data_IF_369771178546
#
_entry.id   IF_369771178546
#
_cell.length_a   1.000
_cell.length_b   1.000
_cell.length_c   1.000
_cell.angle_alpha   90.00
_cell.angle_beta   90.00
_cell.angle_gamma   90.00
#
_symmetry.space_group_name_H-M   'P 1'
#
loop_
_entity.id
_entity.type
_entity.pdbx_description
1 polymer ?
#
# COMPACT_ATOMS: atom_id res chain seq x y z
N UNK A 1 -33.97 14.22 -3.91
CA UNK A 1 -33.11 14.73 -3.45
C UNK A 1 -32.04 15.18 -4.54
N UNK A 2 -32.06 16.34 -5.21
CA UNK A 2 -31.12 16.18 -6.16
C UNK A 2 -29.98 17.09 -5.62
N UNK A 3 -28.66 16.17 -5.70
CA UNK A 3 -27.45 16.51 -5.22
C UNK A 3 -26.95 17.79 -6.19
N UNK A 4 -26.76 18.98 -5.91
CA UNK A 4 -26.21 20.39 -7.03
C UNK A 4 -24.88 20.14 -7.08
N UNK A 5 -24.80 20.02 -8.47
CA UNK A 5 -23.56 20.25 -9.62
C UNK A 5 -22.42 20.74 -8.89
N UNK A 6 -22.78 21.87 -7.39
CA UNK A 6 -21.81 22.31 -6.67
C UNK A 6 -21.01 21.66 -5.57
N UNK A 7 -22.07 20.33 -5.10
CA UNK A 7 -21.71 19.55 -4.31
C UNK A 7 -20.16 18.85 -4.94
N UNK A 8 -20.84 18.62 -6.38
CA UNK A 8 -19.58 17.46 -6.86
C UNK A 8 -18.11 18.14 -7.37
N UNK A 9 -18.00 19.34 -6.98
CA UNK A 9 -16.79 19.73 -8.02
C UNK A 9 -16.25 20.01 -6.27
N UNK A 10 -16.56 20.93 -5.52
CA UNK A 10 -15.49 20.50 -4.26
C UNK A 10 -14.81 19.26 -3.42
N UNK A 11 -15.68 18.49 -3.93
CA UNK A 11 -14.83 16.72 -3.92
C UNK A 11 -14.11 16.03 -5.01
N UNK A 12 -13.15 17.39 -5.65
CA UNK A 12 -11.99 17.16 -6.72
C UNK A 12 -11.00 16.46 -6.31
N UNK A 13 -11.05 16.43 -4.87
CA UNK A 13 -9.50 15.71 -3.95
C UNK A 13 -9.50 13.99 -4.48
N UNK A 14 -9.11 13.64 -4.68
CA UNK A 14 -8.27 12.04 -5.08
C UNK A 14 -9.06 10.99 -4.47
N UNK A 15 -10.51 10.72 -4.50
CA UNK A 15 -11.26 9.79 -3.94
C UNK A 15 -10.98 8.39 -3.70
N UNK A 16 -10.77 7.92 -3.28
CA UNK A 16 -10.80 6.54 -2.79
C UNK A 16 -11.41 5.69 -3.93
N UNK A 17 -11.03 4.55 -3.96
CA UNK A 17 -11.89 3.30 -4.83
C UNK A 17 -12.89 2.82 -4.08
N UNK A 18 -12.92 2.51 -3.13
CA UNK A 18 -13.81 2.25 -2.21
C UNK A 18 -14.78 3.23 -2.33
N UNK A 19 -14.81 4.24 -1.93
CA UNK A 19 -15.99 5.58 -2.19
C UNK A 19 -16.44 5.75 -3.82
N UNK A 20 -16.13 6.07 -4.25
CA UNK A 20 -16.32 5.60 -5.71
C UNK A 20 -17.65 4.35 -6.23
N UNK A 21 -16.83 2.85 -5.01
CA UNK A 21 -17.85 2.19 -5.08
C UNK A 21 -19.15 2.13 -4.67
N UNK A 22 -19.19 2.59 -3.33
CA UNK A 22 -20.00 2.66 -2.78
C UNK A 22 -21.02 3.96 -3.56
N UNK A 23 -21.07 4.95 -4.04
CA UNK A 23 -21.43 5.98 -4.80
C UNK A 23 -22.26 5.36 -5.60
N UNK A 24 -21.49 4.60 -6.47
CA UNK A 24 -22.02 3.76 -7.55
C UNK A 24 -22.92 2.28 -7.49
N UNK A 25 -22.69 2.12 -6.19
CA UNK A 25 -24.07 0.96 -5.60
C UNK A 25 -25.25 1.77 -4.70
N UNK A 26 -24.93 2.63 -4.36
CA UNK A 26 -26.08 3.81 -3.60
C UNK A 26 -25.50 5.20 -3.13
N UNK A 27 -26.17 6.05 -4.04
CA UNK A 27 -25.25 7.41 -3.94
C UNK A 27 -25.89 7.71 -2.61
N UNK A 28 -27.08 7.09 -2.17
CA UNK A 28 -27.32 7.55 -0.58
C UNK A 28 -26.54 7.40 0.75
N UNK A 29 -26.30 6.25 0.22
CA UNK A 29 -25.44 5.53 1.46
C UNK A 29 -24.33 6.15 1.45
N UNK A 30 -23.52 7.07 0.37
CA UNK A 30 -22.03 7.59 0.28
C UNK A 30 -22.60 8.63 0.87
N UNK A 31 -23.20 9.51 0.61
CA UNK A 31 -23.61 10.97 1.79
C UNK A 31 -24.01 10.45 3.01
N UNK A 32 -24.94 9.53 3.74
CA UNK A 32 -25.08 8.94 4.95
C UNK A 32 -23.24 9.04 5.52
N UNK A 33 -22.54 7.97 4.68
CA UNK A 33 -21.21 7.68 5.41
C UNK A 33 -20.21 9.16 5.34
N UNK A 34 -20.26 10.04 4.83
CA UNK A 34 -19.61 10.96 4.60
C UNK A 34 -20.16 11.51 5.79
N UNK A 35 -21.67 11.66 5.99
CA UNK A 35 -22.25 12.68 7.20
C UNK A 35 -22.41 12.07 9.06
N UNK A 36 -22.21 10.63 9.08
CA UNK A 36 -22.38 10.21 9.78
C UNK A 36 -21.10 9.70 10.26
N UNK A 37 -20.32 9.12 9.77
CA UNK A 37 -18.70 7.62 9.55
C UNK A 37 -19.57 6.60 9.64
N UNK A 38 -18.25 5.78 9.50
CA UNK A 38 -18.31 4.30 9.36
C UNK A 38 -18.03 4.03 10.82
N UNK A 39 -19.00 3.26 11.69
CA UNK A 39 -18.80 2.55 12.91
C UNK A 39 -17.75 1.47 12.49
N UNK A 40 -16.43 1.66 12.74
CA UNK A 40 -15.79 0.36 12.36
C UNK A 40 -16.02 -0.62 12.62
N UNK A 41 -16.01 -1.90 11.70
CA UNK A 41 -16.78 -3.46 12.48
C UNK A 41 -15.47 -3.99 12.64
N UNK A 42 -16.00 -5.18 13.74
CA UNK A 42 -14.50 -5.90 14.24
C UNK A 42 -13.83 -6.47 12.64
N UNK A 43 -14.40 -7.07 11.71
CA UNK A 43 -14.34 -7.78 10.23
C UNK A 43 -13.01 -6.14 9.72
N UNK A 44 -13.70 -4.98 9.87
CA UNK A 44 -12.68 -4.07 8.72
C UNK A 44 -11.17 -4.34 9.94
N UNK A 45 -11.13 -4.17 11.23
CA UNK A 45 -10.13 -4.28 12.60
C UNK A 45 -9.30 -5.37 11.92
N UNK A 46 -10.35 -6.35 12.03
CA UNK A 46 -8.75 -7.50 11.94
C UNK A 46 -8.77 -8.02 10.53
N UNK A 47 -8.84 -7.54 9.47
CA UNK A 47 -8.76 -7.14 8.01
C UNK A 47 -7.64 -6.64 8.08
N UNK A 48 -7.68 -5.29 8.65
CA UNK A 48 -6.78 -4.51 8.55
C UNK A 48 -5.20 -4.85 8.97
N UNK A 49 -5.32 -5.27 10.26
CA UNK A 49 -4.33 -5.97 11.14
C UNK A 49 -3.85 -7.31 10.26
N UNK A 50 -4.89 -8.29 9.64
CA UNK A 50 -3.81 -9.19 8.40
C UNK A 50 -3.27 -8.38 7.16
N UNK A 51 -3.54 -7.27 6.92
CA UNK A 51 -3.24 -6.42 5.48
C UNK A 51 -1.68 -6.04 6.11
N UNK A 52 -1.46 -5.95 7.42
CA UNK A 52 -0.28 -5.12 7.87
C UNK A 52 1.02 -6.03 8.41
N UNK A 53 0.58 -7.37 8.67
CA UNK A 53 1.09 -8.76 8.80
C UNK A 53 1.53 -9.10 7.65
N UNK A 54 0.59 -9.23 6.75
CA UNK A 54 1.17 -9.59 5.24
C UNK A 54 2.51 -8.50 4.35
N UNK A 55 1.98 -7.30 5.05
CA UNK A 55 2.55 -6.05 4.06
C UNK A 55 4.29 -6.16 5.04
N UNK A 56 4.09 -6.58 6.48
CA UNK A 56 5.44 -6.81 7.13
C UNK A 56 6.38 -8.18 6.71
N UNK A 57 5.76 -9.13 6.09
CA UNK A 57 6.26 -10.25 5.84
C UNK A 57 6.87 -10.00 4.64
N UNK A 58 6.17 -9.42 3.52
CA UNK A 58 6.97 -9.48 2.12
C UNK A 58 7.99 -8.00 2.21
N UNK A 59 8.49 -6.71 2.86
CA UNK A 59 9.37 -6.26 3.32
C UNK A 59 10.27 -6.88 3.85
N UNK A 60 10.15 -7.77 4.37
CA UNK A 60 11.66 -8.55 5.52
C UNK A 60 12.38 -9.47 4.92
N UNK A 61 11.58 -10.17 3.51
CA UNK A 61 12.36 -10.88 2.53
C UNK A 61 13.22 -9.62 1.76
N UNK A 62 12.97 -8.99 1.32
CA UNK A 62 13.87 -7.96 0.21
C UNK A 62 14.83 -7.02 0.94
N UNK A 63 14.57 -6.89 1.80
CA UNK A 63 15.73 -6.05 2.65
C UNK A 63 17.08 -6.92 3.49
N UNK A 64 16.88 -7.88 3.60
CA UNK A 64 18.05 -8.74 4.13
C UNK A 64 18.76 -9.32 2.26
N UNK A 65 18.52 -9.61 1.77
CA UNK A 65 18.73 -9.95 -0.06
C UNK A 65 19.59 -9.18 -0.60
N UNK A 66 19.07 -7.83 -0.27
CA UNK A 66 19.85 -7.01 -0.73
C UNK A 66 20.74 -5.98 -0.47
N UNK A 67 20.99 -6.29 0.98
CA UNK A 67 22.07 -5.96 1.63
C UNK A 67 23.54 -6.81 1.37
N UNK A 68 22.96 -8.65 1.12
CA UNK A 68 24.03 -9.35 0.62
C UNK A 68 24.77 -9.34 -0.68
N UNK A 69 24.12 -9.14 -1.35
CA UNK A 69 24.31 -9.20 -2.70
C UNK A 69 25.57 -8.33 -3.13
N UNK A 70 25.53 -6.52 -2.72
CA UNK A 70 26.85 -5.92 -2.71
C UNK A 70 27.93 -6.18 -2.01
N UNK A 71 28.52 -7.08 -1.04
CA UNK A 71 29.25 -8.27 -0.24
C UNK A 71 29.69 -9.06 -0.97
N UNK A 72 28.83 -10.03 -1.27
CA UNK A 72 29.48 -11.03 -2.46
C UNK A 72 29.93 -10.91 -3.70
N UNK A 73 29.91 -9.79 -4.25
CA UNK A 73 30.47 -9.10 -5.65
C UNK A 73 31.50 -8.82 -5.22
N UNK A 74 31.61 -7.65 -4.04
CA UNK A 74 32.83 -7.36 -3.58
C UNK A 74 33.84 -8.70 -3.46
N UNK A 75 33.20 -9.25 -2.30
CA UNK A 75 34.06 -10.53 -2.28
C UNK A 75 34.75 -11.37 -3.69
N UNK A 76 33.84 -11.38 -4.93
CA UNK A 76 34.32 -12.06 -5.78
C UNK A 76 35.20 -11.40 -6.54
N UNK A 77 35.17 -10.04 -6.64
CA UNK A 77 35.97 -9.03 -7.13
C UNK A 77 37.09 -9.13 -6.83
N UNK A 78 37.64 -9.40 -5.44
CA UNK A 78 38.98 -9.38 -4.64
C UNK A 78 39.48 -10.96 -4.96
N UNK A 79 38.66 -11.49 -4.89
CA UNK A 79 38.98 -12.88 -5.26
C UNK A 79 39.64 -13.51 -6.89
N UNK A 80 38.92 -12.71 -7.80
CA UNK A 80 39.56 -12.98 -9.05
C UNK A 80 40.71 -11.38 -9.10
N UNK A 81 40.80 -10.30 -8.47
CA UNK A 81 42.00 -9.89 -8.30
C UNK A 81 43.07 -10.02 -8.08
N UNK A 82 43.06 -11.11 -7.12
CA UNK A 82 44.27 -11.64 -6.46
C UNK A 82 44.61 -13.29 -7.01
N UNK A 83 43.52 -13.54 -7.69
CA UNK A 83 43.92 -15.10 -8.56
C UNK A 83 44.80 -14.16 -10.03
N UNK A 84 44.10 -13.04 -10.33
CA UNK A 84 45.10 -12.78 -11.64
C UNK A 84 46.52 -12.05 -11.01
N UNK A 85 46.64 -11.49 -9.93
CA UNK A 85 47.94 -11.18 -9.77
C UNK A 85 49.28 -12.29 -9.17
N UNK A 86 48.56 -13.33 -8.90
CA UNK A 86 48.81 -14.97 -8.44
C UNK A 86 49.58 -15.32 -9.72
N UNK A 87 48.90 -15.67 -10.93
CA UNK A 87 48.86 -16.28 -12.03
C UNK A 87 49.37 -15.49 -12.70
#
# INVERSE_FOLDING_TARGET
>A
MRITERERTEHSRFREVSQLRAMFQCEYRYVLDQRVGESGSWASVYGEQLHRRVASVATRDDQSTFRLVPFLVAALALLLGAIWILW
#
